data_IF_167735988000
#
_entry.id   IF_167735988000
#
_cell.length_a   1.000
_cell.length_b   1.000
_cell.length_c   1.000
_cell.angle_alpha   90.00
_cell.angle_beta   90.00
_cell.angle_gamma   90.00
#
_symmetry.space_group_name_H-M   'P 1'
#
loop_
_entity.id
_entity.type
_entity.pdbx_description
1 polymer ?
#
# COMPACT_ATOMS: atom_id res chain seq x y z
N UNK A 1 -9.38 -11.04 -2.85
CA UNK A 1 -9.13 -9.94 -2.47
C UNK A 1 -8.07 -9.89 -1.16
N UNK A 2 -7.28 -9.31 -0.87
CA UNK A 2 -6.08 -9.37 0.22
C UNK A 2 -6.47 -8.23 1.27
N UNK A 3 -6.72 -8.35 2.78
CA UNK A 3 -6.42 -7.32 3.92
C UNK A 3 -5.47 -7.43 4.38
N UNK A 4 -4.24 -7.09 3.64
CA UNK A 4 -3.50 -6.12 3.86
C UNK A 4 -3.31 -5.02 4.56
N UNK A 5 -2.04 -5.04 5.71
CA UNK A 5 -2.08 -3.79 6.17
C UNK A 5 -2.46 -2.20 5.42
N UNK A 6 -2.04 -2.18 4.45
CA UNK A 6 -2.71 -0.74 3.47
C UNK A 6 -4.09 -0.83 2.98
N UNK A 7 -4.43 -1.95 2.95
CA UNK A 7 -5.19 -2.23 2.11
C UNK A 7 -6.78 -1.41 2.80
N UNK A 8 -7.61 -0.71 2.05
CA UNK A 8 -9.02 0.26 2.77
C UNK A 8 -9.52 -0.79 4.12
N UNK A 9 -9.88 -1.84 3.56
CA UNK A 9 -10.16 -3.17 4.96
C UNK A 9 -9.09 -3.68 5.14
N UNK A 10 -8.59 -3.72 6.22
CA UNK A 10 -7.28 -4.20 6.73
C UNK A 10 -7.56 -5.45 7.63
N UNK A 11 -6.71 -6.60 7.77
CA UNK A 11 -7.01 -7.24 8.72
C UNK A 11 -5.41 -7.25 9.31
N UNK A 12 -4.38 -6.43 9.32
CA UNK A 12 -3.17 -7.12 9.27
C UNK A 12 -2.41 -7.66 8.34
N UNK A 13 -3.45 -9.29 8.31
CA UNK A 13 -2.68 -9.82 7.29
C UNK A 13 -4.17 -10.54 7.06
N UNK A 14 -4.26 -11.40 5.43
CA UNK A 14 -5.33 -11.50 5.54
C UNK A 14 -5.75 -11.31 3.77
N UNK A 15 -6.96 -12.60 3.67
CA UNK A 15 -8.07 -12.51 2.34
C UNK A 15 -8.82 -12.81 1.90
N UNK A 16 -9.76 -12.53 0.78
CA UNK A 16 -10.95 -13.65 0.76
C UNK A 16 -10.84 -13.88 -0.65
N UNK A 17 -11.35 -15.09 -1.18
CA UNK A 17 -11.23 -15.42 -2.55
C UNK A 17 -13.16 -15.47 -2.39
N UNK A 18 -13.96 -14.65 -3.55
CA UNK A 18 -15.07 -14.73 -3.90
C UNK A 18 -15.90 -15.15 -5.16
N UNK A 19 -16.84 -16.12 -5.83
CA UNK A 19 -16.28 -17.13 -6.58
C UNK A 19 -17.73 -17.33 -6.52
N UNK A 20 -18.49 -17.31 -8.71
CA UNK A 20 -20.02 -17.47 -7.85
C UNK A 20 -20.75 -18.49 -8.45
N UNK A 21 -19.24 -19.44 -9.09
CA UNK A 21 -19.69 -21.14 -10.04
C UNK A 21 -19.29 -22.12 -8.37
N UNK A 22 -20.22 -22.65 -8.42
CA UNK A 22 -20.59 -23.70 -7.18
C UNK A 22 -19.58 -24.63 -7.23
N UNK A 23 -18.82 -25.38 -7.90
CA UNK A 23 -18.23 -26.38 -7.88
C UNK A 23 -16.44 -25.61 -7.70
N UNK A 24 -16.20 -24.45 -8.33
CA UNK A 24 -15.00 -24.10 -7.81
C UNK A 24 -15.01 -23.22 -5.92
N UNK A 25 -16.42 -22.82 -5.92
CA UNK A 25 -16.52 -22.90 -4.12
C UNK A 25 -16.48 -23.77 -3.64
N UNK A 26 -16.84 -25.20 -4.02
CA UNK A 26 -16.91 -26.74 -3.03
C UNK A 26 -15.30 -26.81 -3.40
N UNK A 27 -14.41 -26.46 -4.48
CA UNK A 27 -12.78 -27.10 -4.27
C UNK A 27 -12.44 -25.70 -2.87
N UNK A 28 -12.83 -25.17 -3.23
CA UNK A 28 -12.32 -23.97 -2.15
C UNK A 28 -12.10 -23.68 -0.65
N UNK A 29 -14.13 -24.28 -0.83
CA UNK A 29 -13.85 -24.71 0.87
C UNK A 29 -13.37 -26.07 1.06
N UNK A 30 -13.03 -27.17 0.37
CA UNK A 30 -12.41 -28.25 0.95
C UNK A 30 -11.01 -27.85 0.70
N UNK A 31 -9.82 -27.02 0.61
CA UNK A 31 -8.90 -26.50 0.43
C UNK A 31 -8.83 -25.59 1.80
N UNK A 32 -9.66 -24.75 1.95
CA UNK A 32 -9.83 -23.63 3.19
C UNK A 32 -9.88 -24.54 4.01
N UNK A 33 -10.62 -25.62 4.20
CA UNK A 33 -10.81 -26.70 5.36
C UNK A 33 -9.28 -27.51 5.93
N UNK A 34 -9.00 -27.95 4.39
CA UNK A 34 -7.61 -28.55 4.69
C UNK A 34 -6.59 -27.23 5.00
N UNK A 35 -6.63 -26.17 5.09
CA UNK A 35 -5.74 -25.40 6.11
C UNK A 35 -5.61 -25.51 7.22
N UNK A 36 -4.34 -25.67 7.87
CA UNK A 36 -3.95 -25.26 9.08
C UNK A 36 -4.14 -24.15 10.04
N UNK A 37 -4.54 -23.39 11.10
CA UNK A 37 -4.36 -22.00 11.43
C UNK A 37 -2.97 -21.83 12.01
N UNK A 38 -3.05 -20.73 11.78
CA UNK A 38 -1.16 -19.79 11.76
C UNK A 38 -0.83 -20.08 13.57
N UNK A 39 0.31 -20.28 13.92
CA UNK A 39 0.65 -20.27 15.48
C UNK A 39 0.29 -19.28 16.13
N UNK A 40 -0.40 -19.52 17.18
CA UNK A 40 -1.05 -18.10 18.06
C UNK A 40 0.26 -17.44 18.17
N UNK A 41 1.46 -17.22 18.15
CA UNK A 41 2.16 -16.09 18.09
C UNK A 41 2.95 -16.18 17.21
N UNK A 42 2.37 -15.96 16.08
CA UNK A 42 2.13 -15.28 14.99
C UNK A 42 1.12 -14.21 14.46
N UNK A 43 -0.21 -15.02 15.19
CA UNK A 43 -1.36 -14.30 15.35
C UNK A 43 -0.53 -12.72 16.12
N UNK A 44 -0.48 -13.32 17.53
CA UNK A 44 0.04 -12.57 18.25
C UNK A 44 0.87 -10.91 17.40
N UNK A 45 2.06 -11.40 17.01
CA UNK A 45 2.58 -10.14 16.53
C UNK A 45 1.66 -9.46 14.76
N UNK A 46 1.10 -9.92 14.68
CA UNK A 46 -0.22 -9.37 13.80
C UNK A 46 -1.11 -8.21 14.62
N UNK A 47 -1.70 -8.75 15.77
CA UNK A 47 -2.50 -8.37 16.71
C UNK A 47 -1.41 -6.88 17.16
N UNK A 48 -0.26 -6.70 17.56
CA UNK A 48 0.97 -6.08 18.06
C UNK A 48 1.50 -5.06 16.92
N UNK A 49 1.58 -5.34 15.59
CA UNK A 49 1.60 -4.65 14.87
C UNK A 49 0.86 -3.14 14.65
N UNK A 50 0.24 -3.12 14.62
CA UNK A 50 -1.25 -1.53 14.38
C UNK A 50 -0.47 -0.69 16.03
N UNK A 51 -0.77 -1.84 17.09
CA UNK A 51 -0.33 -0.82 18.40
C UNK A 51 1.23 0.08 18.46
N UNK A 52 2.12 -0.93 18.02
CA UNK A 52 3.68 -0.63 17.52
C UNK A 52 3.71 0.03 16.72
N UNK A 53 3.11 0.59 15.81
CA UNK A 53 3.55 1.40 14.56
C UNK A 53 2.26 2.45 14.82
N UNK A 54 1.23 2.61 15.73
CA UNK A 54 0.61 3.88 15.91
C UNK A 54 1.83 4.29 17.07
N UNK A 55 2.36 3.81 17.75
CA UNK A 55 3.23 4.75 18.31
C UNK A 55 4.33 4.93 17.98
N UNK A 56 4.94 4.33 16.64
CA UNK A 56 6.17 4.56 15.55
C UNK A 56 5.26 6.11 15.18
N UNK A 57 4.24 5.99 14.51
CA UNK A 57 3.99 7.43 13.73
C UNK A 57 4.08 8.47 14.59
N UNK A 58 3.41 8.16 15.94
CA UNK A 58 2.89 9.27 16.59
C UNK A 58 4.33 10.11 17.29
N UNK A 59 5.16 8.67 17.31
CA UNK A 59 6.81 9.71 17.61
C UNK A 59 7.95 9.71 16.85
N UNK A 60 7.36 9.50 15.28
CA UNK A 60 8.75 9.13 14.41
C UNK A 60 9.21 10.81 14.56
N UNK A 61 8.96 11.83 14.73
CA UNK A 61 10.12 13.33 14.15
C UNK A 61 10.13 13.38 15.75
N UNK A 62 9.31 13.28 17.14
CA UNK A 62 9.58 13.51 18.15
C UNK A 62 10.93 12.62 19.05
N UNK A 63 12.09 13.74 19.16
CA UNK A 63 13.36 12.96 18.93
C UNK A 63 13.88 12.40 18.50
N UNK A 64 13.64 11.47 17.18
CA UNK A 64 13.52 10.67 16.78
C UNK A 64 13.36 8.81 16.99
N UNK A 65 12.52 9.19 18.63
CA UNK A 65 12.02 8.36 19.04
C UNK A 65 11.08 6.90 17.97
N UNK A 66 10.36 7.38 17.17
CA UNK A 66 9.43 6.43 16.55
C UNK A 66 10.71 5.68 15.70
N UNK A 67 11.27 6.66 15.30
CA UNK A 67 12.48 5.61 14.00
C UNK A 67 13.06 4.88 14.96
N UNK A 68 13.51 5.09 16.70
CA UNK A 68 14.41 4.01 17.11
C UNK A 68 13.55 2.83 17.47
N UNK A 69 11.89 2.86 17.84
CA UNK A 69 11.00 2.26 18.20
C UNK A 69 11.15 1.03 16.71
N UNK A 70 10.60 2.11 15.86
CA UNK A 70 10.81 1.29 13.99
C UNK A 70 12.30 -0.19 14.25
N UNK A 71 13.09 0.49 14.54
CA UNK A 71 14.75 -0.07 13.95
C UNK A 71 14.29 -1.59 15.00
N UNK A 72 14.39 -1.12 16.85
CA UNK A 72 14.22 -2.09 17.45
C UNK A 72 12.75 -3.42 17.08
N UNK A 73 11.73 -2.66 16.71
CA UNK A 73 10.65 -3.91 16.58
C UNK A 73 10.92 -4.19 14.76
N UNK A 74 11.96 -4.13 14.12
CA UNK A 74 12.69 -4.63 13.57
C UNK A 74 13.55 -5.58 13.30
N UNK A 75 14.19 -5.13 14.64
CA UNK A 75 15.17 -6.43 15.20
C UNK A 75 15.27 -7.52 15.55
N UNK A 76 13.81 -6.92 16.88
CA UNK A 76 13.05 -7.99 17.35
C UNK A 76 12.37 -8.94 16.68
N UNK A 77 12.11 -8.66 14.86
CA UNK A 77 11.33 -9.37 14.25
C UNK A 77 9.81 -9.31 14.88
N UNK A 78 9.30 -8.17 15.32
CA UNK A 78 7.74 -7.97 15.70
C UNK A 78 6.72 -8.15 14.62
N UNK A 79 6.96 -7.95 13.42
CA UNK A 79 6.37 -8.08 12.70
C UNK A 79 6.67 -8.42 11.10
N UNK A 80 5.77 -9.21 10.40
CA UNK A 80 6.27 -9.80 9.52
C UNK A 80 6.43 -8.73 8.26
N UNK A 81 7.65 -9.35 7.00
CA UNK A 81 7.50 -8.67 6.08
C UNK A 81 6.30 -8.87 4.73
N UNK A 82 5.84 -7.41 4.41
CA UNK A 82 5.00 -7.74 3.52
C UNK A 82 5.64 -8.33 2.55
N UNK A 83 6.73 -8.66 1.77
CA UNK A 83 7.12 -9.66 0.49
C UNK A 83 8.10 -10.38 1.33
N UNK A 84 8.57 -11.59 1.37
CA UNK A 84 9.44 -12.40 1.41
C UNK A 84 10.62 -12.80 0.42
N UNK A 85 11.98 -12.46 0.87
CA UNK A 85 13.28 -12.46 0.02
C UNK A 85 13.22 -13.87 -0.76
N UNK A 86 12.43 -14.86 -0.75
CA UNK A 86 12.26 -15.94 -1.20
C UNK A 86 11.14 -15.99 -2.67
N UNK A 87 10.08 -14.39 -2.12
CA UNK A 87 8.85 -14.12 -3.10
C UNK A 87 9.64 -13.47 -4.22
N UNK A 88 10.52 -12.70 -4.27
CA UNK A 88 10.94 -11.96 -4.96
C UNK A 88 11.97 -12.54 -5.83
N UNK A 89 12.51 -13.32 -5.48
CA UNK A 89 12.84 -14.97 -6.32
C UNK A 89 12.37 -15.80 -7.28
N UNK A 90 10.75 -16.04 -7.48
CA UNK A 90 9.82 -16.77 -7.88
C UNK A 90 9.74 -17.95 -6.60
N UNK A 91 9.94 -18.09 -5.34
CA UNK A 91 9.55 -18.95 -4.51
C UNK A 91 8.80 -18.78 -3.45
N UNK A 92 8.65 -19.89 -3.02
CA UNK A 92 7.30 -19.89 -2.14
C UNK A 92 7.73 -19.25 -0.61
N UNK A 93 6.39 -18.22 0.07
CA UNK A 93 7.10 -17.66 0.96
C UNK A 93 7.02 -18.77 2.33
N UNK A 94 7.68 -18.48 3.40
CA UNK A 94 8.17 -19.66 3.86
C UNK A 94 6.36 -19.67 5.52
N UNK A 95 5.60 -19.13 5.04
CA UNK A 95 4.38 -19.14 5.47
C UNK A 95 3.34 -19.65 4.68
N UNK A 96 2.97 -21.30 5.19
CA UNK A 96 2.08 -22.18 4.47
C UNK A 96 0.77 -21.76 3.94
N UNK A 97 -0.06 -21.85 3.34
CA UNK A 97 -1.28 -21.76 3.43
C UNK A 97 -2.30 -22.20 4.48
N UNK A 98 -2.83 -21.00 4.87
CA UNK A 98 -3.46 -21.15 6.47
C UNK A 98 -4.66 -20.30 6.39
N UNK A 99 -5.53 -20.73 7.43
CA UNK A 99 -6.75 -19.75 7.42
C UNK A 99 -6.44 -18.67 8.53
N UNK A 100 -7.59 -17.52 8.31
CA UNK A 100 -7.46 -16.20 8.49
C UNK A 100 -8.11 -16.76 10.09
N UNK A 101 -6.76 -16.25 11.22
CA UNK A 101 -7.75 -16.22 12.44
C UNK A 101 -8.63 -15.57 12.60
N UNK A 102 -9.51 -16.27 13.66
CA UNK A 102 -10.86 -15.46 14.26
C UNK A 102 -10.46 -13.93 15.37
N UNK A 103 -9.16 -13.77 15.70
CA UNK A 103 -8.42 -12.50 16.42
C UNK A 103 -8.20 -11.55 14.88
N UNK A 104 -8.02 -11.93 13.97
CA UNK A 104 -7.97 -10.89 12.97
C UNK A 104 -8.77 -10.61 11.99
N UNK A 105 -9.75 -11.67 11.68
CA UNK A 105 -11.41 -11.36 11.21
C UNK A 105 -12.05 -10.58 11.86
N UNK A 106 -12.09 -10.73 13.46
CA UNK A 106 -12.72 -9.64 14.16
C UNK A 106 -12.52 -8.21 13.80
N UNK A 107 -11.03 -8.08 13.66
CA UNK A 107 -10.46 -6.55 13.02
C UNK A 107 -10.84 -6.18 11.86
N UNK A 108 -11.31 -7.24 11.27
CA UNK A 108 -12.15 -7.31 9.68
C UNK A 108 -13.38 -6.66 9.57
N UNK A 109 -13.99 -7.32 10.52
CA UNK A 109 -15.39 -6.86 10.29
C UNK A 109 -15.79 -6.03 11.06
N UNK A 110 -15.02 -5.14 12.47
CA UNK A 110 -14.84 -3.74 12.57
C UNK A 110 -14.56 -2.80 11.89
N UNK A 111 -13.80 -3.15 10.81
CA UNK A 111 -13.34 -2.25 9.90
C UNK A 111 -14.48 -2.40 8.47
N UNK A 112 -14.29 -3.07 8.09
CA UNK A 112 -15.97 -3.53 6.97
C UNK A 112 -16.79 -2.49 7.75
N UNK A 113 -17.13 -2.38 8.62
CA UNK A 113 -18.02 -1.73 8.76
C UNK A 113 -18.41 -0.08 8.97
N UNK A 114 -17.01 0.44 8.45
CA UNK A 114 -16.69 1.58 8.46
C UNK A 114 -16.49 2.03 6.83
N UNK A 115 -16.71 1.05 6.14
CA UNK A 115 -16.25 0.98 4.73
C UNK A 115 -17.06 2.10 3.93
N UNK A 116 -17.83 2.45 4.13
CA UNK A 116 -18.30 3.44 3.11
C UNK A 116 -18.16 5.22 3.43
N UNK A 117 -17.95 5.07 5.16
CA UNK A 117 -16.66 6.22 6.04
C UNK A 117 -15.72 6.59 5.21
N UNK A 118 -15.03 5.33 4.86
CA UNK A 118 -13.68 5.63 4.33
C UNK A 118 -13.57 5.34 2.59
N UNK A 119 -14.76 5.22 2.17
CA UNK A 119 -14.95 5.11 0.50
C UNK A 119 -14.98 6.67 0.42
N UNK A 120 -16.22 7.54 1.28
CA UNK A 120 -16.52 8.70 1.20
C UNK A 120 -15.24 9.57 1.36
N UNK A 121 -14.72 9.63 2.56
CA UNK A 121 -13.04 9.91 2.98
C UNK A 121 -12.20 10.23 1.63
N UNK A 122 -11.71 9.11 1.31
CA UNK A 122 -11.09 8.47 -0.09
C UNK A 122 -11.50 9.32 -1.29
N UNK A 123 -12.45 9.39 -1.42
CA UNK A 123 -13.23 9.96 -2.59
C UNK A 123 -12.80 11.21 -2.31
N UNK A 124 -13.27 12.26 -1.38
CA UNK A 124 -13.17 13.87 -1.37
C UNK A 124 -12.13 14.15 -1.11
N UNK A 125 -10.93 13.50 -0.75
CA UNK A 125 -9.58 13.85 -0.88
C UNK A 125 -8.82 13.52 -2.46
N UNK A 126 -9.71 12.64 -3.63
CA UNK A 126 -9.14 12.30 -4.69
C UNK A 126 -9.67 13.63 -5.32
N UNK A 127 -10.62 14.16 -5.07
CA UNK A 127 -11.01 15.30 -5.66
C UNK A 127 -10.50 16.52 -5.48
N UNK A 128 -10.16 16.56 -4.24
CA UNK A 128 -8.71 17.99 -3.84
C UNK A 128 -7.21 17.55 -4.31
N UNK A 129 -7.04 16.45 -4.67
CA UNK A 129 -5.80 16.25 -5.74
C UNK A 129 -5.93 16.28 -7.19
N UNK A 130 -7.38 16.32 -7.91
CA UNK A 130 -7.51 16.23 -8.74
C UNK A 130 -7.75 17.78 -9.27
N UNK A 131 -8.64 18.18 -8.64
CA UNK A 131 -8.64 19.80 -8.63
C UNK A 131 -7.44 20.78 -8.87
N UNK A 132 -6.66 20.31 -7.35
CA UNK A 132 -5.14 20.68 -7.46
C UNK A 132 -4.24 20.89 -8.33
N UNK A 133 -4.25 19.60 -9.49
CA UNK A 133 -3.11 19.44 -10.41
C UNK A 133 -3.93 19.75 -11.81
N UNK A 134 -5.49 20.23 -11.93
CA UNK A 134 -5.67 20.23 -13.23
C UNK A 134 -4.91 21.15 -13.80
N UNK A 135 -4.44 22.11 -13.55
CA UNK A 135 -4.19 22.91 -14.44
C UNK A 135 -2.48 22.92 -14.96
N UNK A 136 -1.73 21.89 -14.24
CA UNK A 136 -0.76 21.85 -14.50
C UNK A 136 -0.40 20.46 -15.30
N UNK A 137 0.54 21.34 -16.56
CA UNK A 137 0.65 20.44 -17.93
C UNK A 137 1.93 19.43 -17.61
N UNK A 138 2.50 19.41 -16.75
CA UNK A 138 3.34 18.67 -16.58
C UNK A 138 2.64 17.01 -15.68
N UNK A 139 1.79 17.43 -15.39
CA UNK A 139 1.33 16.32 -14.14
C UNK A 139 0.26 15.78 -15.61
N UNK A 140 0.15 14.63 -15.50
CA UNK A 140 -1.47 13.37 -16.12
C UNK A 140 -1.95 12.70 -14.89
N UNK A 141 -2.78 13.60 -15.28
CA UNK A 141 -4.24 13.14 -14.09
C UNK A 141 -4.89 11.88 -15.16
N UNK A 142 -4.99 10.52 -14.15
CA UNK A 142 -5.67 9.24 -14.17
C UNK A 142 -7.37 10.03 -14.53
N UNK A 143 -8.05 9.74 -15.49
CA UNK A 143 -8.90 9.99 -15.29
C UNK A 143 -10.12 9.22 -14.84
N UNK A 144 -11.39 9.78 -14.16
CA UNK A 144 -12.67 9.38 -13.37
C UNK A 144 -11.73 8.06 -12.18
N UNK A 145 -10.60 9.13 -11.37
CA UNK A 145 -10.14 8.44 -10.24
C UNK A 145 -11.10 8.71 -9.58
N UNK A 146 -11.39 9.97 -9.04
CA UNK A 146 -12.59 10.49 -7.87
C UNK A 146 -13.84 9.59 -8.30
N UNK A 147 -14.04 8.77 -8.39
CA UNK A 147 -15.42 7.93 -8.55
C UNK A 147 -15.59 6.86 -7.78
N UNK A 148 -14.12 5.79 -7.25
CA UNK A 148 -13.92 4.95 -6.50
C UNK A 148 -13.60 5.03 -5.50
N UNK A 149 -13.39 3.55 -4.48
CA UNK A 149 -12.89 3.64 -3.42
C UNK A 149 -11.15 3.39 -3.78
N UNK A 150 -10.42 4.48 -3.54
CA UNK A 150 -9.24 4.12 -4.10
C UNK A 150 -8.71 4.21 -2.91
N UNK A 151 -7.58 3.07 -3.20
CA UNK A 151 -6.45 2.54 -2.16
C UNK A 151 -5.62 3.85 -1.72
N UNK A 152 -4.71 4.73 -2.95
CA UNK A 152 -4.50 5.83 -3.11
C UNK A 152 -4.51 6.45 -4.46
N UNK A 153 -4.49 7.97 -4.38
CA UNK A 153 -4.41 8.49 -5.56
C UNK A 153 -3.18 8.77 -6.26
N UNK A 154 -3.08 7.94 -7.77
CA UNK A 154 -2.18 7.81 -8.50
C UNK A 154 -1.68 9.40 -9.48
N UNK A 155 -0.64 9.82 -9.23
CA UNK A 155 -0.18 10.76 -10.16
C UNK A 155 0.97 10.80 -10.76
N UNK A 156 0.94 10.60 -11.97
CA UNK A 156 1.88 10.60 -13.05
C UNK A 156 2.94 11.89 -13.61
N UNK A 157 3.85 12.39 -13.11
CA UNK A 157 4.87 12.77 -13.74
C UNK A 157 5.64 12.71 -14.60
N UNK A 158 6.00 13.94 -15.33
CA UNK A 158 6.90 13.92 -16.80
C UNK A 158 7.49 12.71 -17.24
N UNK A 159 8.29 12.65 -16.10
CA UNK A 159 9.47 11.52 -16.41
C UNK A 159 9.92 11.22 -14.74
N UNK A 160 10.83 9.73 -14.84
CA UNK A 160 11.41 8.65 -13.65
C UNK A 160 12.02 10.06 -12.47
N UNK A 161 13.31 10.89 -13.48
CA UNK A 161 14.12 12.12 -12.51
C UNK A 161 12.87 13.20 -11.92
N UNK A 162 12.09 13.59 -12.38
CA UNK A 162 10.83 14.56 -11.90
C UNK A 162 10.15 13.56 -10.19
N UNK A 163 9.66 12.52 -10.92
CA UNK A 163 9.06 11.56 -9.83
C UNK A 163 9.81 11.19 -8.43
N UNK A 164 11.41 11.51 -8.52
CA UNK A 164 12.86 10.90 -7.92
C UNK A 164 12.55 12.39 -7.18
N UNK A 165 12.40 13.52 -7.91
CA UNK A 165 13.12 14.94 -6.87
C UNK A 165 11.79 15.47 -6.04
N UNK A 166 10.39 14.58 -6.54
CA UNK A 166 9.56 15.11 -5.83
C UNK A 166 9.31 14.22 -4.65
N UNK A 167 9.58 13.24 -4.78
CA UNK A 167 9.70 12.26 -3.62
C UNK A 167 10.90 12.90 -2.36
N UNK A 168 11.84 13.31 -2.98
CA UNK A 168 12.95 13.53 -2.56
C UNK A 168 12.76 15.12 -1.54
N UNK A 169 12.03 15.91 -2.57
CA UNK A 169 11.35 17.45 -1.69
C UNK A 169 10.56 16.85 -1.07
N UNK A 170 9.49 16.26 -0.68
CA UNK A 170 8.57 16.33 -0.06
C UNK A 170 8.95 15.75 0.96
N UNK A 171 9.79 14.13 0.83
CA UNK A 171 10.32 14.09 2.44
C UNK A 171 11.17 15.27 3.33
N UNK A 172 11.59 16.06 2.35
CA UNK A 172 12.55 16.89 2.94
C UNK A 172 11.52 17.85 3.83
N UNK A 173 10.20 17.81 3.68
CA UNK A 173 9.21 18.70 3.80
C UNK A 173 8.39 17.60 4.74
N UNK A 174 8.65 16.44 5.68
CA UNK A 174 8.03 15.95 6.32
C UNK A 174 6.80 14.88 5.65
N UNK A 175 6.85 15.01 4.30
CA UNK A 175 5.50 14.57 4.10
C UNK A 175 6.79 12.99 3.13
N UNK A 176 6.28 11.80 3.58
CA UNK A 176 6.72 10.65 2.72
C UNK A 176 6.32 9.69 2.02
N UNK A 177 6.19 10.27 0.47
CA UNK A 177 5.76 9.75 -0.31
C UNK A 177 6.75 8.64 -1.32
N UNK A 178 5.93 7.72 -1.71
CA UNK A 178 7.40 6.81 -3.07
C UNK A 178 6.63 7.08 -3.89
N UNK A 179 7.28 6.37 -5.16
CA UNK A 179 6.90 5.93 -5.95
C UNK A 179 6.48 4.40 -6.22
N UNK A 180 5.47 4.25 -6.26
CA UNK A 180 4.23 2.82 -6.36
C UNK A 180 4.17 2.64 -7.76
N UNK A 181 3.52 1.38 -7.94
CA UNK A 181 3.48 0.41 -7.66
C UNK A 181 4.94 -0.60 -7.13
N UNK A 182 6.19 -0.06 -7.49
CA UNK A 182 7.26 -0.68 -7.54
C UNK A 182 8.75 0.26 -7.54
N UNK A 183 8.82 1.03 -8.47
CA UNK A 183 9.83 1.35 -9.11
C UNK A 183 10.37 0.69 -10.10
N UNK A 184 9.44 -0.60 -10.83
CA UNK A 184 9.90 -1.59 -11.79
C UNK A 184 8.28 -1.85 -11.74
N UNK A 185 8.39 -2.56 -13.25
CA UNK A 185 7.19 -3.02 -13.41
C UNK A 185 6.52 -3.91 -13.02
N UNK A 186 7.58 -4.92 -12.63
CA UNK A 186 6.54 -6.17 -11.13
C UNK A 186 7.48 -6.12 -10.29
N UNK A 187 6.66 -5.88 -9.20
CA UNK A 187 6.98 -4.80 -7.83
C UNK A 187 7.57 -6.61 -7.21
N UNK A 188 7.92 -5.93 -5.46
CA UNK A 188 8.37 -4.93 -5.41
C UNK A 188 10.20 -4.68 -5.62
N UNK A 189 10.76 -3.40 -5.66
CA UNK A 189 11.78 -3.53 -5.77
C UNK A 189 13.17 -4.16 -5.18
N UNK A 190 13.68 -4.85 -6.18
CA UNK A 190 14.57 -6.42 -6.19
C UNK A 190 14.09 -7.20 -6.24
N UNK A 191 13.25 -7.54 -7.20
CA UNK A 191 12.32 -8.77 -7.34
C UNK A 191 13.38 -8.67 -8.69
N UNK A 192 13.72 -10.40 -9.35
CA UNK A 192 14.43 -10.80 -10.08
C UNK A 192 13.04 -11.33 -11.38
N UNK A 193 13.05 -10.44 -12.13
CA UNK A 193 11.94 -10.47 -13.49
C UNK A 193 12.10 -11.37 -14.39
N UNK A 194 13.67 -12.14 -14.65
CA UNK A 194 13.80 -13.21 -15.14
C UNK A 194 13.30 -14.43 -14.57
N UNK A 195 13.38 -14.78 -13.20
CA UNK A 195 12.89 -15.62 -12.38
C UNK A 195 11.53 -15.89 -12.22
N UNK A 196 10.86 -14.74 -12.83
CA UNK A 196 9.28 -14.21 -13.41
C UNK A 196 9.11 -14.58 -14.77
N UNK A 197 9.94 -15.31 -15.58
CA UNK A 197 9.99 -15.06 -17.15
C UNK A 197 9.25 -13.82 -17.11
N UNK A 198 9.79 -12.65 -17.15
CA UNK A 198 9.54 -11.33 -17.53
C UNK A 198 10.81 -10.98 -18.55
N UNK A 199 10.32 -10.35 -19.45
CA UNK A 199 11.26 -9.90 -20.44
C UNK A 199 11.24 -8.42 -20.52
N UNK A 200 12.74 -7.44 -20.34
CA UNK A 200 12.58 -6.28 -20.19
C UNK A 200 12.31 -5.96 -21.62
N UNK A 201 11.76 -4.55 -21.67
CA UNK A 201 11.25 -4.10 -22.78
C UNK A 201 9.66 -4.63 -23.89
N UNK A 202 9.23 -5.73 -23.19
CA UNK A 202 8.12 -6.38 -23.52
C UNK A 202 6.58 -5.91 -23.47
N UNK A 203 7.20 -4.88 -22.12
CA UNK A 203 5.73 -3.75 -21.46
C UNK A 203 6.24 -2.29 -21.31
N UNK A 204 6.41 -1.37 -22.79
CA UNK A 204 7.44 -0.51 -22.28
C UNK A 204 6.61 0.75 -21.59
N UNK A 205 5.41 1.06 -21.99
CA UNK A 205 4.09 1.93 -21.72
C UNK A 205 4.32 1.20 -19.53
N UNK A 206 4.18 0.34 -18.90
CA UNK A 206 4.14 -0.17 -17.99
C UNK A 206 5.47 -0.29 -16.93
N UNK A 207 6.40 -0.10 -18.04
CA UNK A 207 8.07 -0.50 -17.37
C UNK A 207 8.20 1.56 -17.36
N UNK A 208 8.02 2.23 -18.03
CA UNK A 208 7.90 4.28 -17.55
C UNK A 208 7.16 4.30 -16.64
N UNK A 209 5.66 3.77 -17.13
CA UNK A 209 4.93 4.35 -15.89
C UNK A 209 5.12 3.75 -14.31
N UNK A 210 5.71 2.85 -14.53
CA UNK A 210 6.54 2.42 -12.86
C UNK A 210 7.48 3.18 -11.92
N UNK A 211 8.25 3.69 -13.29
CA UNK A 211 9.18 5.14 -12.52
C UNK A 211 8.57 6.52 -12.38
N UNK A 212 7.50 7.39 -13.42
CA UNK A 212 6.39 7.86 -14.09
C UNK A 212 6.06 8.27 -12.41
N UNK A 213 5.23 7.43 -12.02
CA UNK A 213 4.24 7.33 -11.25
C UNK A 213 5.00 7.19 -9.35
N UNK A 214 4.29 8.61 -8.86
CA UNK A 214 3.53 8.41 -6.99
C UNK A 214 2.64 8.18 -6.75
N UNK A 215 2.40 8.05 -5.34
CA UNK A 215 0.99 7.52 -4.84
C UNK A 215 0.52 8.80 -4.10
N UNK A 216 -0.13 9.47 -3.66
CA UNK A 216 -0.99 10.60 -2.90
C UNK A 216 -1.75 9.85 -2.01
N UNK A 217 -1.87 10.07 -0.30
CA UNK A 217 -1.96 9.81 0.68
C UNK A 217 -3.78 9.93 0.45
N UNK A 218 -4.76 9.21 0.66
CA UNK A 218 -5.87 9.12 0.83
C UNK A 218 -6.88 8.14 1.89
N UNK A 219 -6.12 7.93 3.10
CA UNK A 219 -6.22 7.17 3.99
C UNK A 219 -6.95 7.87 5.11
N UNK A 220 -7.81 7.25 5.68
CA UNK A 220 -8.74 7.59 6.75
C UNK A 220 -7.87 8.94 7.88
N UNK A 221 -6.55 8.45 8.19
CA UNK A 221 -6.04 9.55 8.60
C UNK A 221 -5.19 11.10 8.27
N UNK A 222 -5.33 10.55 6.88
CA UNK A 222 -4.93 12.00 5.77
C UNK A 222 -6.09 13.21 6.10
N UNK A 223 -5.93 14.26 6.32
CA UNK A 223 -6.61 15.56 6.35
C UNK A 223 -6.67 16.25 5.03
N UNK A 224 -7.91 17.19 5.05
CA UNK A 224 -8.26 17.85 3.37
C UNK A 224 -6.86 18.56 3.41
N UNK A 225 -6.66 19.21 4.99
CA UNK A 225 -4.98 20.39 4.74
C UNK A 225 -4.10 19.64 4.31
N UNK A 226 -3.46 18.23 5.08
CA UNK A 226 -2.32 17.43 4.41
C UNK A 226 -2.52 17.38 3.10
N UNK A 227 -3.77 16.76 2.21
CA UNK A 227 -3.87 17.15 1.16
C UNK A 227 -3.50 18.44 0.12
N UNK A 228 -4.13 19.17 0.62
CA UNK A 228 -3.86 20.77 0.12
C UNK A 228 -2.52 21.06 0.50
N UNK A 229 -1.34 20.79 1.21
CA UNK A 229 -0.27 20.91 1.24
C UNK A 229 0.52 20.27 0.70
N UNK A 230 0.03 18.85 0.58
CA UNK A 230 0.75 18.19 -0.78
C UNK A 230 1.03 18.82 -2.36
N UNK A 231 -0.60 18.78 -2.15
CA UNK A 231 -0.94 19.75 -3.61
C UNK A 231 0.12 20.86 -3.78
N UNK A 232 0.05 22.04 -3.13
CA UNK A 232 0.05 23.49 -3.10
C UNK A 232 2.37 23.07 -3.09
N UNK A 233 2.85 22.00 -2.58
CA UNK A 233 4.42 21.94 -2.49
C UNK A 233 4.70 20.74 -4.09
N UNK A 234 3.65 20.17 -4.45
CA UNK A 234 4.06 19.67 -5.82
C UNK A 234 4.00 20.59 -6.99
N UNK A 235 2.59 21.01 -6.49
CA UNK A 235 2.54 22.25 -7.77
C UNK A 235 3.70 23.42 -8.03
N UNK A 236 3.89 23.73 -6.99
CA UNK A 236 5.25 24.58 -7.13
C UNK A 236 6.42 23.93 -7.55
N UNK A 237 6.87 23.05 -6.93
CA UNK A 237 8.33 22.95 -7.47
C UNK A 237 7.87 21.85 -9.09
N UNK A 238 6.81 21.84 -9.36
CA UNK A 238 6.78 21.06 -10.80
C UNK A 238 6.71 22.29 -11.93
N UNK A 239 6.16 23.64 -11.17
CA UNK A 239 5.68 24.48 -12.13
C UNK A 239 7.26 25.35 -12.44
N UNK A 240 7.85 25.36 -11.44
CA UNK A 240 9.41 25.96 -11.46
C UNK A 240 10.26 25.08 -12.90
#
# INVERSE_FOLDING_TARGET
>A
MSFGRSKIISTVSGGAAVVNDKSIAENLDAFYKSCKPPRKFWILRQLLHPLIFSSVTNLYNFFYLGRVIAVLAKSFRLYTPSVYGSEKRGGRPPLSPSRLPNALAVLGIKQLAKLESFTEHRIKLAKVYEEGFRKNKRITLVKNVSKGPLLYFPLVLENGFVALEVVKMTRQNDIYLDIWPAKIVVGPEGTHLNKLFYIAGTCPQAESLALESIVLPVSPVTTKEDAKRIVNLIFNYVHG
#
